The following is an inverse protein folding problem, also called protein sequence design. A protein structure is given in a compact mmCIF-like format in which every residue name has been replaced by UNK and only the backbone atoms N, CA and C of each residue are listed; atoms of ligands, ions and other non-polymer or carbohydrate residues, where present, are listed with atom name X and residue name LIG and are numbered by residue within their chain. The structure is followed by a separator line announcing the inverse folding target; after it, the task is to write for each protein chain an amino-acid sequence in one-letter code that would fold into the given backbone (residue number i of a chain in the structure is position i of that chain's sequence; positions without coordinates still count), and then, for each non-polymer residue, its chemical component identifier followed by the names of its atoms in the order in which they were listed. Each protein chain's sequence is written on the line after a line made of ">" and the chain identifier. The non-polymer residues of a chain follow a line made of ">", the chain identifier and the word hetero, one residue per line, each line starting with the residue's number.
data_IF_091732135604
#
_entry.id   IF_091732135604
#
_cell.length_a   1.000
_cell.length_b   1.000
_cell.length_c   1.000
_cell.angle_alpha   90.00
_cell.angle_beta   90.00
_cell.angle_gamma   90.00
#
_symmetry.space_group_name_H-M   'P 1'
#
loop_
_entity.id
_entity.type
_entity.pdbx_description
1 polymer ?
#
# COMPACT_ATOMS: atom_id res chain seq x y z
N UNK A 1 -22.32 12.67 -0.77
CA UNK A 1 -20.97 11.59 -0.96
C UNK A 1 -20.27 11.86 -2.67
N UNK A 2 -19.53 12.06 -2.25
CA UNK A 2 -18.76 12.37 -3.67
C UNK A 2 -17.86 10.85 -3.99
N UNK A 3 -18.86 10.00 -4.79
CA UNK A 3 -18.20 9.23 -5.44
C UNK A 3 -16.41 9.20 -5.69
N UNK A 4 -15.66 8.21 -5.36
CA UNK A 4 -14.12 8.52 -5.73
C UNK A 4 -14.31 8.24 -6.87
N UNK A 5 -13.41 9.33 -8.20
CA UNK A 5 -13.37 9.31 -9.30
C UNK A 5 -11.93 8.66 -9.33
N UNK A 6 -11.65 7.12 -10.22
CA UNK A 6 -10.84 6.42 -10.31
C UNK A 6 -9.84 6.86 -11.75
N UNK A 7 -8.76 7.56 -11.92
CA UNK A 7 -7.96 8.13 -13.29
C UNK A 7 -7.46 6.44 -13.68
N UNK A 8 -7.59 5.69 -14.92
CA UNK A 8 -7.23 4.72 -15.21
C UNK A 8 -6.01 5.15 -16.02
N UNK A 9 -4.52 6.18 -15.34
CA UNK A 9 -3.27 6.29 -16.56
C UNK A 9 -3.09 4.91 -17.40
N UNK A 10 -3.72 4.60 -18.47
CA UNK A 10 -3.23 3.99 -19.38
C UNK A 10 -1.49 3.69 -20.02
N UNK A 11 -0.82 3.12 -19.57
CA UNK A 11 0.76 3.17 -19.56
C UNK A 11 0.40 2.14 -20.79
N UNK A 12 0.92 2.28 -22.08
CA UNK A 12 0.96 1.47 -23.31
C UNK A 12 1.53 0.49 -23.39
N UNK A 13 2.47 0.01 -22.43
CA UNK A 13 3.03 -1.08 -21.99
C UNK A 13 2.87 -2.11 -21.17
N UNK A 14 1.57 -1.94 -20.17
CA UNK A 14 1.42 -2.90 -18.97
C UNK A 14 0.22 -3.56 -19.76
N UNK A 15 -0.23 -4.72 -19.62
CA UNK A 15 -1.40 -5.47 -19.56
C UNK A 15 -2.97 -4.79 -18.49
N UNK A 16 -3.69 -4.71 -19.54
CA UNK A 16 -4.68 -4.33 -18.76
C UNK A 16 -5.32 -4.53 -17.12
N UNK A 17 -4.62 -5.72 -16.81
CA UNK A 17 -5.11 -6.56 -15.63
C UNK A 17 -3.96 -6.00 -14.78
N UNK A 18 -2.63 -5.02 -15.20
CA UNK A 18 -1.92 -4.46 -14.62
C UNK A 18 -2.39 -3.91 -14.30
N UNK A 19 -2.56 -2.70 -15.27
CA UNK A 19 -3.46 -1.43 -15.27
C UNK A 19 -4.16 -1.16 -13.77
N UNK A 20 -5.22 -1.87 -13.96
CA UNK A 20 -6.58 -2.22 -13.28
C UNK A 20 -6.07 -2.66 -11.59
N UNK A 21 -5.04 -3.68 -11.41
CA UNK A 21 -4.64 -4.03 -10.25
C UNK A 21 -3.78 -3.13 -9.39
N UNK A 22 -3.17 -2.11 -10.06
CA UNK A 22 -2.22 -1.08 -9.67
C UNK A 22 -2.91 -0.13 -9.62
N UNK A 23 -4.23 0.66 -10.26
CA UNK A 23 -5.42 1.18 -9.79
C UNK A 23 -6.15 0.98 -8.65
N UNK A 24 -6.90 0.01 -8.12
CA UNK A 24 -7.52 -0.75 -7.24
C UNK A 24 -6.94 -0.78 -5.63
N UNK A 25 -5.16 -1.25 -6.05
CA UNK A 25 -4.34 -1.29 -4.97
C UNK A 25 -3.83 0.11 -4.24
N UNK A 26 -3.50 1.20 -5.37
CA UNK A 26 -3.07 2.42 -5.25
C UNK A 26 -4.50 3.12 -3.95
N UNK A 27 -6.28 2.68 -4.80
CA UNK A 27 -7.22 2.90 -3.78
C UNK A 27 -7.44 2.32 -2.41
N UNK A 28 -7.04 1.35 -2.42
CA UNK A 28 -7.09 0.51 -0.82
C UNK A 28 -6.02 1.22 -0.59
N UNK A 29 -4.69 1.64 -0.47
CA UNK A 29 -4.20 2.19 0.08
C UNK A 29 -3.97 3.54 1.24
N UNK A 30 -4.42 4.38 -0.41
CA UNK A 30 -4.93 5.80 -0.21
C UNK A 30 -6.51 5.96 0.86
N UNK A 31 -7.12 4.18 1.24
CA UNK A 31 -7.95 4.59 1.97
C UNK A 31 -9.33 4.96 1.07
N UNK A 32 -9.38 4.92 -0.11
CA UNK A 32 -10.15 5.54 -1.16
C UNK A 32 -11.33 4.31 -1.15
N UNK A 33 -11.26 3.12 -1.47
CA UNK A 33 -12.06 1.75 -0.86
C UNK A 33 -11.71 1.40 0.70
N UNK A 34 -12.61 1.14 1.53
CA UNK A 34 -12.68 1.45 2.80
C UNK A 34 -12.29 -0.01 3.15
N UNK A 35 -11.72 -0.21 4.24
CA UNK A 35 -11.85 -1.78 4.89
C UNK A 35 -13.16 -2.14 4.99
N UNK A 36 -13.90 -3.55 3.97
CA UNK A 36 -14.93 -3.85 4.54
C UNK A 36 -15.77 -3.49 3.13
N UNK A 37 -15.24 -2.56 2.55
CA UNK A 37 -16.21 -2.55 1.39
C UNK A 37 -16.16 -3.29 0.45
N UNK A 38 -17.33 -3.49 -0.34
CA UNK A 38 -17.71 -4.59 -1.43
C UNK A 38 -17.05 -4.10 -2.60
N UNK A 39 -16.21 -4.74 -3.61
CA UNK A 39 -16.29 -4.68 -4.71
C UNK A 39 -16.44 -5.78 -5.95
N UNK A 40 -17.65 -5.08 -6.24
CA UNK A 40 -18.50 -5.88 -7.61
C UNK A 40 -17.72 -6.10 -8.37
N UNK A 41 -17.35 -6.99 -9.39
CA UNK A 41 -17.11 -7.34 -10.68
C UNK A 41 -17.84 -6.59 -11.87
N UNK A 42 -18.50 -6.54 -12.09
CA UNK A 42 -20.01 -5.64 -12.57
C UNK A 42 -19.37 -3.93 -12.18
N UNK A 43 -19.56 -3.82 -11.07
CA UNK A 43 -19.44 -2.37 -10.94
C UNK A 43 -18.17 -1.46 -11.25
N UNK A 44 -16.98 -2.55 -11.27
CA UNK A 44 -15.76 -2.52 -11.34
C UNK A 44 -15.52 -2.06 -12.57
N UNK A 45 -15.87 -3.55 -13.88
CA UNK A 45 -15.90 -3.42 -14.91
C UNK A 45 -16.62 -2.13 -15.56
N UNK A 46 -17.58 -1.36 -15.37
CA UNK A 46 -18.58 -0.73 -15.62
C UNK A 46 -17.66 0.74 -15.09
N UNK A 47 -17.40 1.11 -14.25
CA UNK A 47 -16.57 2.17 -13.70
C UNK A 47 -15.34 2.38 -14.40
N UNK A 48 -14.52 1.39 -14.75
CA UNK A 48 -13.15 1.42 -15.09
C UNK A 48 -13.56 1.51 -16.84
N UNK A 49 -14.88 1.52 -17.37
CA UNK A 49 -14.57 0.45 -18.90
C UNK A 49 -13.66 -0.08 -19.30
N UNK A 50 -13.59 -1.05 -18.85
CA UNK A 50 -12.78 -2.44 -19.13
C UNK A 50 -13.83 -3.93 -18.82
N UNK A 51 -13.53 -5.16 -19.56
CA UNK A 51 -14.37 -6.28 -19.37
C UNK A 51 -14.13 -7.17 -17.76
N UNK A 52 -14.86 -8.32 -17.57
CA UNK A 52 -15.06 -8.10 -16.34
C UNK A 52 -13.57 -9.18 -15.97
N UNK A 53 -12.44 -9.75 -17.30
CA UNK A 53 -11.67 -10.77 -17.29
C UNK A 53 -10.66 -9.65 -16.32
N UNK A 54 -9.99 -8.70 -16.69
CA UNK A 54 -9.35 -8.06 -15.93
C UNK A 54 -9.53 -7.73 -14.94
N UNK A 55 -10.61 -7.48 -14.28
CA UNK A 55 -11.21 -6.97 -13.44
C UNK A 55 -11.18 -8.14 -12.15
N UNK A 56 -11.31 -9.25 -12.90
CA UNK A 56 -11.89 -10.53 -11.99
C UNK A 56 -9.83 -11.22 -11.72
N UNK A 57 -8.82 -10.87 -12.23
CA UNK A 57 -7.51 -11.09 -12.51
C UNK A 57 -6.88 -10.37 -11.35
N UNK A 58 -7.54 -9.04 -11.44
CA UNK A 58 -6.51 -7.96 -10.39
C UNK A 58 -7.19 -8.25 -8.99
N UNK A 59 -8.42 -8.21 -8.63
CA UNK A 59 -9.16 -9.18 -7.55
C UNK A 59 -8.24 -10.18 -6.82
N UNK A 60 -7.63 -11.12 -7.78
CA UNK A 60 -7.00 -12.58 -7.14
C UNK A 60 -5.80 -12.24 -7.07
N UNK A 61 -5.34 -11.22 -7.42
CA UNK A 61 -3.43 -10.49 -7.56
C UNK A 61 -3.71 -9.96 -5.78
N UNK A 62 -5.27 -9.02 -5.80
CA UNK A 62 -5.15 -8.55 -4.71
C UNK A 62 -5.09 -9.41 -3.55
N UNK A 63 -5.81 -10.34 -3.47
CA UNK A 63 -5.83 -11.29 -2.49
C UNK A 63 -4.88 -12.24 -2.44
N UNK A 64 -4.12 -12.33 -2.71
CA UNK A 64 -2.30 -12.58 -3.30
C UNK A 64 -2.18 -11.71 -1.88
N UNK A 65 -2.06 -10.71 -2.36
CA UNK A 65 -1.58 -9.53 -1.52
C UNK A 65 -1.93 -9.52 -0.33
N UNK A 66 -2.81 -9.72 0.54
CA UNK A 66 -3.98 -9.97 1.40
C UNK A 66 -4.62 -8.94 1.77
N UNK A 67 -4.85 -7.86 0.05
CA UNK A 67 -5.34 -6.63 0.49
C UNK A 67 -7.46 -7.01 0.42
N UNK A 68 -7.44 -7.87 -0.36
CA UNK A 68 -8.86 -8.02 -0.21
C UNK A 68 -9.09 -9.86 0.41
N UNK A 69 -10.43 -9.85 0.39
CA UNK A 69 -10.89 -11.02 0.82
C UNK A 69 -12.11 -11.25 -0.15
N UNK A 70 -11.54 -12.83 -1.27
CA UNK A 70 -12.85 -13.07 -2.20
C UNK A 70 -13.88 -13.50 -1.16
N UNK A 71 -15.22 -13.28 -1.72
CA UNK A 71 -16.64 -13.75 -1.14
C UNK A 71 -17.17 -14.41 -2.00
N UNK A 72 -17.28 -16.33 -1.91
CA UNK A 72 -17.95 -16.45 -2.92
C UNK A 72 -19.07 -16.31 -3.03
N UNK A 73 -19.54 -16.07 -4.79
CA UNK A 73 -20.60 -16.20 -5.47
C UNK A 73 -21.23 -14.14 -5.14
N UNK A 74 -20.56 -13.35 -4.49
CA UNK A 74 -20.42 -12.11 -3.84
C UNK A 74 -19.05 -11.06 -4.49
N UNK A 75 -18.02 -11.65 -4.79
CA UNK A 75 -16.96 -10.72 -5.67
C UNK A 75 -15.85 -10.57 -4.46
N UNK A 76 -14.97 -9.35 -4.25
CA UNK A 76 -14.43 -9.19 -2.95
C UNK A 76 -14.73 -8.08 -2.42
N UNK A 77 -14.17 -7.97 -0.97
CA UNK A 77 -13.93 -7.49 0.45
C UNK A 77 -12.43 -6.69 0.55
N UNK A 78 -12.44 -5.13 0.46
CA UNK A 78 -11.41 -5.02 0.88
C UNK A 78 -10.82 -5.50 2.00
N UNK A 79 -10.22 -6.02 2.56
CA UNK A 79 -9.38 -6.55 4.38
C UNK A 79 -9.24 -5.80 5.05
N UNK A 80 -9.92 -5.72 6.18
CA UNK A 80 -10.08 -5.07 7.64
C UNK A 80 -8.34 -5.33 7.92
N UNK A 81 -7.90 -4.31 8.52
CA UNK A 81 -6.50 -4.07 9.26
C UNK A 81 -6.50 -4.25 10.67
N UNK A 82 -6.67 -5.54 11.33
CA UNK A 82 -7.15 -5.59 13.01
C UNK A 82 -5.79 -5.24 13.54
N UNK A 83 -6.19 -4.74 15.06
CA UNK A 83 -5.50 -4.97 15.86
C UNK A 83 -4.46 -5.35 15.99
N UNK A 84 -4.80 -7.18 15.47
CA UNK A 84 -3.82 -8.26 15.65
C UNK A 84 -2.69 -8.16 14.64
N UNK A 85 -3.53 -8.19 13.69
CA UNK A 85 -2.59 -7.98 12.34
C UNK A 85 -1.69 -6.86 12.16
N UNK A 86 -1.60 -5.83 13.03
CA UNK A 86 -0.80 -4.81 13.12
C UNK A 86 0.18 -5.16 13.93
N UNK A 87 -0.01 -5.21 15.54
CA UNK A 87 0.96 -6.38 16.05
C UNK A 87 1.78 -6.57 15.89
N UNK A 88 1.11 -8.49 15.00
CA UNK A 88 2.31 -9.45 14.50
C UNK A 88 3.19 -8.42 13.62
N UNK A 89 2.57 -7.45 12.55
CA UNK A 89 3.46 -6.77 11.58
C UNK A 89 4.47 -5.94 12.53
N UNK A 90 4.49 -5.24 13.37
CA UNK A 90 5.20 -4.72 14.33
C UNK A 90 6.63 -5.45 14.63
N UNK A 91 6.01 -6.59 15.09
CA UNK A 91 7.00 -7.52 16.16
C UNK A 91 7.93 -8.10 15.14
N UNK A 92 7.81 -8.36 13.93
CA UNK A 92 8.58 -8.79 12.70
C UNK A 92 9.39 -7.74 12.43
N UNK A 93 8.81 -6.81 12.55
CA UNK A 93 9.37 -5.23 11.94
C UNK A 93 10.98 -4.97 12.68
N UNK A 94 9.94 -4.81 13.73
CA UNK A 94 11.29 -4.49 14.84
C UNK A 94 12.14 -5.63 15.03
N UNK A 95 12.22 -7.42 14.87
CA UNK A 95 13.16 -7.83 14.93
C UNK A 95 14.31 -7.77 13.12
N UNK A 96 13.55 -7.15 12.38
CA UNK A 96 14.70 -7.19 10.94
C UNK A 96 15.32 -5.79 10.82
N UNK A 97 14.35 -4.92 11.74
CA UNK A 97 15.09 -3.21 12.34
C UNK A 97 16.59 -3.76 13.04
N UNK A 98 16.43 -4.43 14.49
CA UNK A 98 17.34 -4.48 14.95
C UNK A 98 18.87 -5.21 14.27
N UNK A 99 18.37 -6.47 13.83
CA UNK A 99 19.44 -6.99 12.63
C UNK A 99 19.78 -6.34 11.32
N UNK A 100 18.98 -5.17 10.90
CA UNK A 100 19.66 -4.35 10.39
C UNK A 100 20.30 -3.33 10.46
N UNK A 101 20.34 -3.15 12.03
CA UNK A 101 21.05 -2.00 12.74
C UNK A 101 22.73 -2.10 12.88
N UNK A 102 22.34 -3.58 13.30
CA UNK A 102 23.55 -4.47 13.76
C UNK A 102 24.32 -4.76 12.62
N UNK A 103 24.13 -5.28 11.58
CA UNK A 103 24.36 -5.28 10.16
C UNK A 103 25.10 -3.93 10.01
N UNK A 104 24.36 -2.75 9.68
CA UNK A 104 25.01 -1.56 9.32
C UNK A 104 26.13 -1.31 10.46
N UNK A 105 26.24 -1.01 11.53
CA UNK A 105 27.68 -0.77 12.53
C UNK A 105 28.47 -1.21 12.04
N UNK A 106 28.65 -2.15 11.19
CA UNK A 106 29.94 -3.16 11.05
C UNK A 106 30.27 -2.63 10.05
N UNK A 107 29.36 -1.53 9.16
CA UNK A 107 30.24 -1.31 7.74
C UNK A 107 29.64 0.16 7.30
N UNK A 108 29.24 0.59 8.13
CA UNK A 108 28.30 2.33 7.54
C UNK A 108 29.82 2.99 8.02
N UNK A 109 30.01 4.05 7.51
CA UNK A 109 31.33 5.23 7.21
C UNK A 109 30.47 6.07 7.65
N UNK A 110 31.43 7.25 8.69
CA UNK A 110 31.29 8.46 8.74
C UNK A 110 30.30 9.49 8.07
N UNK A 111 30.26 9.18 6.69
CA UNK A 111 29.53 10.53 5.87
C UNK A 111 28.09 9.83 5.72
N UNK A 112 28.19 8.21 6.00
CA UNK A 112 26.82 7.81 6.18
C UNK A 112 25.82 8.21 7.26
N UNK A 113 26.73 8.05 8.11
CA UNK A 113 26.27 8.13 9.72
C UNK A 113 25.59 9.99 9.64
N UNK A 114 26.44 10.95 8.90
CA UNK A 114 26.05 12.37 9.06
C UNK A 114 24.64 12.23 7.83
N UNK A 115 24.58 11.63 7.04
CA UNK A 115 23.35 11.30 5.90
C UNK A 115 22.10 10.63 7.06
N UNK A 116 22.18 10.15 7.63
CA UNK A 116 21.14 9.21 8.41
C UNK A 116 20.75 10.15 9.60
N UNK A 117 21.74 11.08 10.08
CA UNK A 117 21.06 12.04 11.11
C UNK A 117 20.39 12.98 10.24
N UNK A 118 20.85 13.50 9.16
CA UNK A 118 19.82 14.47 8.31
C UNK A 118 18.63 13.89 8.24
N UNK A 119 18.15 12.70 7.77
CA UNK A 119 17.33 11.95 7.35
C UNK A 119 16.27 11.80 8.53
N UNK A 120 16.69 11.73 10.07
CA UNK A 120 16.73 11.23 11.09
C UNK A 120 16.03 12.94 11.47
N UNK A 121 16.31 13.86 11.31
CA UNK A 121 15.88 14.73 11.59
C UNK A 121 14.70 15.59 10.76
N UNK A 122 14.92 15.50 9.94
CA UNK A 122 13.86 15.45 8.36
C UNK A 122 12.55 14.55 9.07
N UNK A 123 12.68 13.39 9.72
CA UNK A 123 11.35 12.34 9.76
C UNK A 123 10.91 12.88 10.97
N UNK A 124 12.00 13.29 12.11
CA UNK A 124 11.36 14.17 13.62
C UNK A 124 10.53 15.50 13.04
N UNK A 125 10.95 16.30 12.20
CA UNK A 125 10.03 17.60 11.86
C UNK A 125 8.56 17.24 11.23
N UNK A 126 8.58 15.98 10.80
CA UNK A 126 7.47 16.19 9.94
C UNK A 126 6.14 15.12 10.75
N UNK A 127 5.94 14.34 11.66
CA UNK A 127 6.15 14.08 13.25
C UNK A 127 4.69 15.47 13.69
N UNK A 128 5.43 16.29 13.77
CA UNK A 128 4.75 17.62 14.41
C UNK A 128 3.65 18.07 12.59
N UNK A 129 3.40 17.77 12.09
CA UNK A 129 2.76 18.61 10.51
C UNK A 129 1.89 17.66 10.68
N UNK A 130 0.78 16.58 11.25
CA UNK A 130 0.36 15.68 11.25
C UNK A 130 0.06 15.10 10.02
N UNK A 131 0.58 15.08 8.97
CA UNK A 131 0.26 14.56 7.78
C UNK A 131 0.51 13.91 7.45
N UNK A 132 -0.13 12.53 7.26
CA UNK A 132 -0.10 11.24 7.17
C UNK A 132 1.19 10.90 5.91
N UNK A 133 0.69 11.57 4.37
CA UNK A 133 1.42 11.13 3.78
C UNK A 133 2.91 11.46 3.66
N UNK A 134 3.23 12.86 4.56
CA UNK A 134 4.49 13.03 4.21
C UNK A 134 5.36 12.48 5.20
N UNK A 135 4.50 12.13 6.22
CA UNK A 135 4.97 11.15 7.72
C UNK A 135 5.35 9.55 6.78
N UNK A 136 4.88 8.76 6.05
CA UNK A 136 4.70 7.82 5.37
C UNK A 136 5.88 8.41 4.47
N UNK A 137 5.92 9.32 3.48
CA UNK A 137 7.26 9.54 2.69
C UNK A 137 8.79 9.66 3.64
N UNK A 138 9.14 10.19 4.50
CA UNK A 138 9.80 10.62 5.36
C UNK A 138 10.72 8.67 6.53
N UNK A 139 9.45 8.66 7.02
CA UNK A 139 9.56 6.96 6.89
C UNK A 139 10.63 6.30 5.90
N UNK A 140 9.70 5.78 4.86
CA UNK A 140 10.65 5.25 3.33
C UNK A 140 12.05 6.24 3.37
N UNK A 141 12.53 7.14 2.95
CA UNK A 141 13.50 7.98 3.40
C UNK A 141 14.25 7.12 4.43
N UNK A 142 13.96 7.48 5.31
CA UNK A 142 14.86 6.77 6.69
C UNK A 142 15.31 5.10 6.34
N UNK A 143 14.42 4.78 6.15
CA UNK A 143 14.79 3.09 6.11
C UNK A 143 15.09 2.68 4.72
#
# INVERSE_FOLDING_TARGET
>A
MKEPKFNVTMNEYLPLRDVVFNTLRQAILRGELKPGERLMEIQLANKLGVSRTPIREALRKLELEGLVNMVPRKGAEVADITEKSLRDVLEVRKALEELSVQLACEKITEEEIEELKRVAERFKDTLDDQDVTKIAEADVAFH
#
